data_IF_124893668354
#
_entry.id   IF_124893668354
#
_cell.length_a   1.000
_cell.length_b   1.000
_cell.length_c   1.000
_cell.angle_alpha   90.00
_cell.angle_beta   90.00
_cell.angle_gamma   90.00
#
_symmetry.space_group_name_H-M   'P 1'
#
loop_
_entity.id
_entity.type
_entity.pdbx_description
1 polymer ?
#
# COMPACT_ATOMS: atom_id res chain seq x y z
N UNK A 1 22.81 -2.21 26.43
CA UNK A 1 23.26 -1.58 25.45
C UNK A 1 22.01 -0.66 24.93
N UNK A 2 22.44 0.39 24.01
CA UNK A 2 21.32 0.89 23.50
C UNK A 2 20.31 0.34 22.50
N UNK A 3 19.19 -0.49 22.62
CA UNK A 3 18.81 -0.60 21.25
C UNK A 3 18.77 0.11 19.93
N UNK A 4 18.83 -0.61 18.98
CA UNK A 4 18.76 0.27 17.57
C UNK A 4 17.71 0.49 16.69
N UNK A 5 17.14 0.82 16.53
CA UNK A 5 15.98 0.92 15.30
C UNK A 5 16.46 1.70 14.58
N UNK A 6 15.92 0.96 13.32
CA UNK A 6 16.06 1.79 12.14
C UNK A 6 15.11 2.22 10.91
N UNK A 7 15.28 3.14 10.05
CA UNK A 7 14.13 3.08 9.10
C UNK A 7 14.76 2.97 7.54
N UNK A 8 14.78 1.75 6.85
CA UNK A 8 15.12 1.79 5.84
C UNK A 8 14.09 1.74 4.65
N UNK A 9 14.55 3.27 3.91
CA UNK A 9 13.38 3.34 2.56
C UNK A 9 13.74 3.08 1.26
N UNK A 10 12.69 2.72 0.64
CA UNK A 10 12.66 2.14 -0.54
C UNK A 10 13.65 2.88 -1.63
N UNK A 11 13.68 3.93 -1.02
CA UNK A 11 14.91 5.10 -2.05
C UNK A 11 15.47 6.13 -0.74
N UNK A 12 16.76 6.69 -1.21
CA UNK A 12 17.22 7.15 -0.31
C UNK A 12 16.68 8.66 0.05
N UNK A 13 15.95 9.00 -1.37
CA UNK A 13 15.39 10.55 -1.57
C UNK A 13 13.72 10.40 -0.76
N UNK A 14 13.67 9.08 -0.35
CA UNK A 14 11.48 9.34 0.25
C UNK A 14 11.33 10.19 0.68
N UNK A 15 10.77 11.35 0.63
CA UNK A 15 9.69 11.59 1.79
C UNK A 15 9.58 11.55 2.77
N UNK A 16 8.52 10.78 2.42
CA UNK A 16 7.66 9.95 3.77
C UNK A 16 8.82 9.23 4.55
N UNK A 17 9.59 8.24 4.20
CA UNK A 17 10.66 7.64 4.71
C UNK A 17 11.94 8.98 5.86
N UNK A 18 11.99 10.12 4.95
CA UNK A 18 12.67 10.90 5.73
C UNK A 18 11.92 11.64 7.04
N UNK A 19 10.94 11.93 6.74
CA UNK A 19 9.54 12.87 7.85
C UNK A 19 9.23 11.26 8.88
N UNK A 20 9.42 10.49 8.47
CA UNK A 20 8.92 9.05 9.75
C UNK A 20 10.09 9.11 10.22
N UNK A 21 11.27 9.12 9.64
CA UNK A 21 12.56 8.68 10.49
C UNK A 21 13.09 10.18 11.02
N UNK A 22 13.19 11.21 10.84
CA UNK A 22 12.51 12.55 11.53
C UNK A 22 11.72 12.76 12.83
N UNK A 23 10.53 12.01 12.47
CA UNK A 23 9.38 12.25 13.83
C UNK A 23 10.02 11.27 14.90
N UNK A 24 10.83 10.33 14.65
CA UNK A 24 11.20 8.90 15.59
C UNK A 24 12.96 9.56 15.84
N UNK A 25 13.41 10.63 15.89
CA UNK A 25 14.73 11.37 15.98
C UNK A 25 15.96 10.31 15.56
N UNK A 26 15.91 9.65 14.82
CA UNK A 26 16.53 8.43 13.98
C UNK A 26 17.74 8.97 13.34
N UNK A 27 19.04 8.49 13.15
CA UNK A 27 19.91 8.77 12.05
C UNK A 27 19.58 8.12 11.20
N UNK A 28 20.28 8.53 10.04
CA UNK A 28 19.65 7.84 8.47
C UNK A 28 20.18 6.38 8.72
N UNK A 29 19.35 4.92 7.87
CA UNK A 29 19.56 4.46 7.64
C UNK A 29 20.94 4.09 6.87
N UNK A 30 22.18 2.73 7.21
CA UNK A 30 23.28 2.65 7.31
C UNK A 30 23.39 1.01 6.63
N UNK A 31 23.76 0.67 6.18
CA UNK A 31 23.67 -1.14 5.48
C UNK A 31 24.66 -1.60 6.21
N UNK A 32 25.93 -0.82 7.02
CA UNK A 32 27.08 -1.64 7.25
C UNK A 32 26.49 -1.56 9.12
N UNK A 33 25.46 -0.59 9.53
CA UNK A 33 24.96 -1.15 10.80
C UNK A 33 24.13 -2.30 10.74
N UNK A 34 23.85 -2.72 12.15
CA UNK A 34 23.58 -4.09 12.96
C UNK A 34 21.99 -3.16 13.49
N UNK A 35 20.92 -3.57 13.65
CA UNK A 35 19.64 -2.99 13.85
C UNK A 35 19.20 -4.17 14.57
N UNK A 36 18.86 -3.80 15.97
CA UNK A 36 17.60 -4.92 16.68
C UNK A 36 16.25 -4.57 16.07
N UNK A 37 15.70 -3.55 16.00
CA UNK A 37 14.52 -3.37 15.08
C UNK A 37 14.40 -2.48 13.43
N UNK A 38 14.43 -3.27 11.91
CA UNK A 38 13.79 -2.31 11.16
C UNK A 38 12.63 -2.34 10.48
N UNK A 39 12.35 -0.93 10.48
CA UNK A 39 11.04 -0.60 10.08
C UNK A 39 11.60 -0.63 8.31
N UNK A 40 11.30 -1.19 7.50
CA UNK A 40 11.34 -1.79 6.13
C UNK A 40 10.20 -1.13 5.32
N UNK A 41 10.28 0.19 5.10
CA UNK A 41 9.37 1.38 4.67
C UNK A 41 9.37 1.22 2.63
N UNK A 42 8.85 -0.01 2.21
CA UNK A 42 9.20 -0.25 0.65
C UNK A 42 10.17 -0.58 -0.22
N UNK A 43 11.32 -1.15 0.67
CA UNK A 43 12.54 -1.36 0.32
C UNK A 43 12.59 -3.25 -0.41
N UNK A 44 12.61 -3.14 -1.70
CA UNK A 44 12.60 -4.45 -2.05
C UNK A 44 13.93 -5.59 -2.35
N UNK A 45 15.30 -4.32 -1.61
CA UNK A 45 16.97 -4.95 -1.04
C UNK A 45 16.84 -5.58 0.01
N UNK A 46 17.47 -6.82 0.17
CA UNK A 46 17.77 -7.42 1.02
C UNK A 46 17.83 -6.54 2.61
N UNK A 47 17.24 -7.50 3.79
CA UNK A 47 16.80 -6.79 4.62
C UNK A 47 18.50 -6.34 5.93
N UNK A 48 19.58 -6.95 5.17
CA UNK A 48 20.41 -6.38 6.15
C UNK A 48 20.84 -7.02 7.06
N UNK A 49 21.49 -6.56 8.10
CA UNK A 49 21.91 -7.09 9.58
C UNK A 49 21.04 -6.63 10.38
N UNK A 50 19.31 -7.00 10.30
CA UNK A 50 18.86 -6.63 11.56
C UNK A 50 18.27 -8.37 11.99
N UNK A 51 17.84 -8.41 13.69
CA UNK A 51 17.46 -8.91 14.22
C UNK A 51 15.81 -9.34 14.25
N UNK A 52 15.45 -8.17 13.85
CA UNK A 52 13.93 -8.33 13.60
C UNK A 52 13.41 -7.15 12.03
N UNK A 53 13.25 -7.58 11.36
CA UNK A 53 12.71 -6.27 10.29
C UNK A 53 11.42 -6.78 10.47
N UNK A 54 10.52 -5.67 10.07
CA UNK A 54 9.15 -5.35 9.83
C UNK A 54 8.80 -4.91 8.36
N UNK A 55 8.07 -5.43 7.68
CA UNK A 55 7.74 -5.83 6.82
C UNK A 55 8.99 -6.28 5.66
N UNK A 56 9.28 -7.89 5.81
CA UNK A 56 10.25 -8.23 5.13
C UNK A 56 9.80 -7.81 3.81
N UNK A 57 11.45 -8.04 3.29
CA UNK A 57 11.37 -7.32 1.69
C UNK A 57 10.68 -8.51 0.69
N UNK A 58 10.92 -9.69 0.74
CA UNK A 58 9.67 -10.44 0.34
C UNK A 58 8.32 -10.37 0.28
N UNK A 59 7.87 -10.00 1.68
CA UNK A 59 6.59 -9.35 1.39
C UNK A 59 6.23 -8.04 0.84
N UNK A 60 7.43 -7.10 1.11
CA UNK A 60 7.03 -6.11 -0.16
C UNK A 60 7.32 -6.39 -1.84
N UNK A 61 8.05 -7.32 -2.41
CA UNK A 61 8.07 -8.11 -3.46
C UNK A 61 6.78 -8.28 -4.41
N UNK A 62 6.27 -9.26 -2.73
CA UNK A 62 4.16 -9.92 -3.27
C UNK A 62 3.60 -8.38 -3.59
N UNK A 63 3.47 -7.67 -2.77
CA UNK A 63 2.60 -6.67 -2.47
C UNK A 63 2.99 -5.17 -4.30
N UNK A 64 4.07 -5.40 -4.11
CA UNK A 64 4.78 -4.15 -5.31
C UNK A 64 4.09 -4.86 -6.97
N UNK A 65 4.67 -6.24 -7.16
CA UNK A 65 3.87 -6.82 -7.96
C UNK A 65 2.40 -6.97 -8.21
N UNK A 66 1.80 -6.31 -8.88
CA UNK A 66 0.43 -5.98 -8.78
C UNK A 66 -0.35 -7.18 -9.31
N UNK A 67 0.53 -8.35 -10.54
CA UNK A 67 -0.06 -9.41 -10.59
C UNK A 67 -0.29 -10.63 -9.60
N UNK A 68 0.84 -10.64 -8.74
CA UNK A 68 1.03 -11.33 -7.91
C UNK A 68 0.35 -11.09 -6.92
N UNK A 69 0.45 -9.58 -6.17
CA UNK A 69 -0.45 -9.24 -5.05
C UNK A 69 -2.36 -9.59 -5.94
N UNK A 70 -2.68 -8.95 -7.01
CA UNK A 70 -4.30 -9.99 -7.01
C UNK A 70 -4.14 -11.13 -7.06
N UNK A 71 -3.11 -12.22 -7.13
CA UNK A 71 -3.38 -13.61 -7.07
C UNK A 71 -3.32 -14.12 -5.59
N UNK A 72 -2.54 -13.24 -4.75
CA UNK A 72 -2.69 -13.81 -3.41
C UNK A 72 -3.97 -13.34 -2.84
N UNK A 73 -4.26 -12.01 -3.39
CA UNK A 73 -5.72 -11.35 -2.18
C UNK A 73 -6.94 -12.37 -2.93
N UNK A 74 -6.73 -12.93 -4.28
CA UNK A 74 -8.11 -13.38 -4.70
C UNK A 74 -7.85 -14.79 -3.86
N UNK A 75 -6.64 -15.81 -3.93
CA UNK A 75 -6.97 -16.92 -3.24
C UNK A 75 -7.19 -16.63 -1.61
N UNK A 76 -7.28 -14.99 -1.15
CA UNK A 76 -7.82 -15.22 0.05
C UNK A 76 -9.36 -14.45 -0.32
N UNK A 77 -9.72 -14.63 -1.04
CA UNK A 77 -10.97 -14.69 -0.72
C UNK A 77 -11.41 -12.59 -1.10
N UNK A 78 -10.64 -12.40 -1.57
CA UNK A 78 -10.68 -10.64 -1.62
C UNK A 78 -11.14 -10.63 -2.81
N UNK A 79 -11.83 -9.49 -3.66
CA UNK A 79 -12.46 -9.13 -4.14
C UNK A 79 -11.63 -7.69 -4.80
N UNK A 80 -11.03 -8.19 -6.04
CA UNK A 80 -10.12 -7.48 -7.17
C UNK A 80 -10.81 -7.39 -8.47
N UNK A 81 -10.54 -6.10 -9.21
CA UNK A 81 -11.19 -6.36 -10.19
C UNK A 81 -10.60 -7.22 -11.53
N UNK A 82 -11.54 -7.56 -12.24
CA UNK A 82 -11.18 -8.74 -13.41
C UNK A 82 -9.61 -8.53 -14.31
N UNK A 83 -9.04 -9.00 -14.06
CA UNK A 83 -8.09 -9.09 -15.24
C UNK A 83 -7.19 -10.02 -15.73
N UNK A 84 -6.10 -9.83 -16.49
CA UNK A 84 -5.43 -10.78 -17.44
C UNK A 84 -4.39 -10.42 -17.71
N UNK A 85 -3.31 -11.23 -18.95
CA UNK A 85 -2.09 -10.57 -19.45
C UNK A 85 -2.22 -10.82 -20.74
N UNK A 86 -3.52 -11.42 -20.93
CA UNK A 86 -3.70 -11.32 -22.75
C UNK A 86 -4.22 -10.48 -23.36
N UNK A 87 -4.33 -9.50 -24.62
CA UNK A 87 -5.08 -8.77 -25.03
C UNK A 87 -5.93 -9.02 -25.58
N UNK A 88 -6.07 -10.17 -26.15
CA UNK A 88 -6.88 -11.49 -26.67
C UNK A 88 -8.50 -11.30 -25.99
N UNK A 89 -7.76 -12.07 -24.71
CA UNK A 89 -8.91 -11.76 -23.76
C UNK A 89 -9.69 -10.48 -22.73
N UNK A 90 -9.11 -9.35 -23.14
CA UNK A 90 -9.29 -8.21 -22.80
C UNK A 90 -10.38 -7.74 -23.70
N UNK A 91 -10.33 -8.26 -24.94
CA UNK A 91 -11.19 -7.49 -25.61
C UNK A 91 -12.41 -8.16 -24.97
N UNK A 92 -12.81 -8.90 -24.29
CA UNK A 92 -14.11 -9.91 -23.95
C UNK A 92 -14.71 -8.57 -22.72
N UNK A 93 -13.96 -7.76 -22.33
CA UNK A 93 -14.50 -7.32 -20.32
C UNK A 93 -15.12 -5.90 -20.60
N UNK A 94 -15.58 -5.81 -19.74
CA UNK A 94 -16.60 -4.83 -19.61
C UNK A 94 -15.76 -3.71 -19.67
N UNK A 95 -16.20 -2.38 -20.58
CA UNK A 95 -15.26 -1.27 -20.82
C UNK A 95 -15.84 -0.17 -20.09
N UNK A 96 -14.70 0.98 -19.80
CA UNK A 96 -13.59 0.75 -19.91
C UNK A 96 -12.44 -0.37 -19.41
N UNK A 97 -11.24 -0.58 -19.99
CA UNK A 97 -9.96 -1.18 -19.43
C UNK A 97 -9.00 -0.48 -19.43
N UNK A 98 -8.42 -0.80 -18.41
CA UNK A 98 -6.91 -0.11 -17.87
C UNK A 98 -5.72 -0.53 -18.70
N UNK A 99 -5.10 -0.67 -19.55
CA UNK A 99 -3.60 -1.56 -19.93
C UNK A 99 -2.70 -0.53 -19.20
N UNK A 100 -1.72 -1.66 -18.66
CA UNK A 100 -0.84 -1.19 -17.57
C UNK A 100 0.39 -2.27 -17.44
N UNK A 101 1.25 -1.13 -17.03
CA UNK A 101 2.73 -1.40 -17.00
C UNK A 101 3.14 -2.10 -15.92
N UNK A 102 3.85 -3.15 -14.93
CA UNK A 102 3.29 -3.25 -14.16
C UNK A 102 4.40 -2.59 -13.41
N UNK A 103 5.55 -2.46 -13.48
CA UNK A 103 6.76 -1.46 -13.04
C UNK A 103 6.60 -0.08 -12.58
N UNK A 104 5.36 0.45 -12.81
CA UNK A 104 5.27 1.55 -13.15
C UNK A 104 4.17 2.61 -11.73
N UNK A 105 4.25 3.66 -11.32
CA UNK A 105 3.70 4.00 -10.16
C UNK A 105 3.38 5.26 -10.01
N UNK A 106 1.87 5.69 -9.50
CA UNK A 106 1.74 6.98 -9.67
C UNK A 106 0.90 6.72 -10.48
N UNK A 107 0.39 6.05 -10.84
CA UNK A 107 -0.79 6.05 -12.66
C UNK A 107 -0.09 6.13 -14.01
N UNK A 108 1.64 6.25 -14.15
CA UNK A 108 2.43 6.44 -15.05
C UNK A 108 1.68 4.98 -15.89
N UNK A 109 1.89 4.84 -17.38
CA UNK A 109 1.72 4.03 -17.80
C UNK A 109 0.57 3.38 -18.00
N UNK A 110 -0.71 3.82 -17.61
CA UNK A 110 -1.99 3.51 -17.91
C UNK A 110 -2.19 4.61 -19.03
N UNK A 111 -2.72 3.50 -19.54
CA UNK A 111 -3.37 3.41 -20.97
C UNK A 111 -5.41 3.31 -20.96
N UNK A 112 -6.09 4.20 -20.72
CA UNK A 112 -7.65 3.48 -20.94
C UNK A 112 -8.18 3.61 -22.48
N UNK A 113 -8.70 2.16 -22.22
CA UNK A 113 -9.40 1.84 -23.91
C UNK A 113 -10.71 1.79 -23.14
N UNK A 114 -11.11 2.71 -24.24
CA UNK A 114 -12.81 2.70 -24.25
C UNK A 114 -13.65 1.80 -24.97
N UNK A 115 -13.03 1.27 -25.94
CA UNK A 115 -13.59 0.30 -27.27
C UNK A 115 -12.33 -0.68 -26.92
N UNK A 116 -12.76 -2.09 -27.28
CA UNK A 116 -11.62 -3.44 -27.95
C UNK A 116 -10.69 -3.05 -28.92
N UNK A 117 -10.72 -1.54 -29.71
CA UNK A 117 -10.32 -0.97 -30.76
C UNK A 117 -9.04 0.11 -30.01
N UNK A 118 -9.36 0.19 -29.21
CA UNK A 118 -8.41 0.79 -28.18
C UNK A 118 -7.36 0.51 -27.34
N UNK A 119 -7.27 -0.78 -27.38
CA UNK A 119 -6.51 -2.05 -26.60
C UNK A 119 -5.10 -1.24 -26.65
N UNK A 120 -4.13 -1.52 -26.19
CA UNK A 120 -2.56 -1.09 -26.58
C UNK A 120 -1.69 -2.08 -25.96
N UNK A 121 -0.48 -3.03 -26.30
CA UNK A 121 0.37 -3.71 -25.91
C UNK A 121 0.42 -3.16 -24.01
N UNK A 122 0.28 -4.07 -23.39
CA UNK A 122 0.88 -3.72 -21.78
C UNK A 122 1.11 -4.86 -21.19
N UNK A 123 1.30 -4.73 -20.07
CA UNK A 123 2.31 -6.01 -19.27
C UNK A 123 0.46 -6.89 -18.97
N UNK A 124 -0.59 -5.57 -18.57
CA UNK A 124 -1.65 -6.43 -17.95
C UNK A 124 -2.87 -5.11 -18.12
N UNK A 125 -3.80 -6.02 -18.05
CA UNK A 125 -5.35 -5.30 -18.57
C UNK A 125 -6.33 -5.80 -17.33
N UNK A 126 -7.02 -4.48 -16.83
CA UNK A 126 -7.54 -4.44 -15.52
C UNK A 126 -8.99 -3.57 -16.52
N UNK A 127 -10.07 -4.39 -15.91
CA UNK A 127 -11.59 -3.89 -16.03
C UNK A 127 -11.55 -2.75 -14.80
N UNK A 128 -11.79 -1.92 -15.67
CA UNK A 128 -12.06 -0.37 -14.76
C UNK A 128 -13.56 -0.73 -14.01
N UNK A 129 -13.45 -0.48 -12.48
CA UNK A 129 -14.45 -0.27 -11.56
C UNK A 129 -14.88 0.89 -11.48
N UNK A 130 -15.83 1.74 -11.73
CA UNK A 130 -16.89 2.74 -11.37
C UNK A 130 -16.97 3.04 -9.80
N UNK A 131 -16.60 3.83 -9.40
CA UNK A 131 -16.47 4.21 -7.83
C UNK A 131 -17.28 4.89 -7.47
N UNK A 132 -18.53 4.46 -6.39
CA UNK A 132 -19.34 5.46 -5.57
C UNK A 132 -17.70 6.02 -4.87
N UNK A 133 -17.29 5.12 -4.01
CA UNK A 133 -15.93 5.92 -3.19
C UNK A 133 -14.68 5.42 -3.46
N UNK A 134 -13.41 5.72 -3.10
CA UNK A 134 -12.31 5.24 -3.02
C UNK A 134 -11.97 5.49 -1.55
N UNK A 135 -11.27 4.56 -1.16
CA UNK A 135 -10.67 5.12 -0.11
C UNK A 135 -9.12 4.51 0.72
N UNK A 136 -8.34 5.09 1.15
CA UNK A 136 -7.18 4.33 1.52
C UNK A 136 -6.99 4.61 2.98
N UNK A 137 -7.07 3.06 3.29
CA UNK A 137 -7.39 2.33 5.08
C UNK A 137 -5.70 1.81 4.47
N UNK A 138 -4.98 2.51 6.01
CA UNK A 138 -4.02 2.16 6.73
C UNK A 138 -3.74 1.36 7.75
N UNK A 139 -2.86 0.40 7.37
CA UNK A 139 -3.09 -0.89 8.53
C UNK A 139 -1.94 -1.12 8.87
N UNK A 140 -1.66 -1.74 10.71
CA UNK A 140 -0.35 -1.85 11.01
C UNK A 140 -0.68 -2.75 12.03
N UNK A 141 -0.29 -3.50 12.12
CA UNK A 141 0.00 -5.28 13.00
C UNK A 141 -1.98 -5.87 13.19
N UNK A 142 -2.08 -5.55 12.01
CA UNK A 142 -4.09 -6.01 11.96
C UNK A 142 -4.70 -4.68 12.95
N UNK A 143 -4.51 -3.60 12.99
CA UNK A 143 -4.97 -2.81 13.32
C UNK A 143 -5.56 -1.30 12.22
N UNK A 144 -6.20 -0.87 12.43
CA UNK A 144 -6.87 0.32 11.27
C UNK A 144 -6.42 1.38 11.76
N UNK A 145 -5.24 2.00 12.06
CA UNK A 145 -4.58 3.71 12.37
C UNK A 145 -4.63 4.87 11.32
N UNK A 146 -5.26 5.08 10.66
CA UNK A 146 -5.86 5.70 10.01
C UNK A 146 -6.94 5.43 8.52
N UNK A 147 -7.65 5.65 8.18
CA UNK A 147 -8.50 5.79 6.80
C UNK A 147 -8.80 7.27 6.17
N UNK A 148 -8.27 7.24 5.01
CA UNK A 148 -9.20 8.44 3.84
C UNK A 148 -9.68 7.94 3.06
N UNK A 149 -10.60 8.81 2.21
CA UNK A 149 -11.44 9.17 0.93
C UNK A 149 -11.09 9.72 0.26
N UNK A 150 -10.61 8.93 -1.00
CA UNK A 150 -9.81 9.89 -2.23
C UNK A 150 -11.07 10.62 -2.96
N UNK A 151 -10.92 12.19 -2.55
CA UNK A 151 -11.52 12.97 -3.58
C UNK A 151 -10.85 14.16 -4.81
N UNK A 152 -11.71 14.32 -5.84
CA UNK A 152 -11.69 15.05 -6.96
C UNK A 152 -11.13 16.20 -6.00
N UNK A 153 -10.01 17.28 -6.84
CA UNK A 153 -10.24 18.56 -6.11
C UNK A 153 -10.80 19.37 -6.92
N UNK A 154 -11.12 19.26 -8.11
CA UNK A 154 -12.24 19.72 -9.01
C UNK A 154 -12.63 18.93 -10.15
N UNK A 155 -13.76 19.74 -10.17
CA UNK A 155 -15.10 19.13 -11.73
C UNK A 155 -14.09 18.53 -12.84
N UNK A 156 -12.60 18.89 -13.18
CA UNK A 156 -11.67 18.94 -14.39
C UNK A 156 -10.68 17.82 -13.78
N UNK A 157 -11.00 16.94 -12.49
CA UNK A 157 -10.26 15.41 -12.05
C UNK A 157 -10.32 14.64 -12.97
N UNK A 158 -9.58 14.22 -13.48
CA UNK A 158 -9.40 12.44 -14.54
C UNK A 158 -10.39 12.05 -14.10
N UNK A 159 -11.31 11.20 -14.87
CA UNK A 159 -12.21 10.33 -14.64
C UNK A 159 -12.10 8.86 -14.13
N UNK A 160 -10.69 8.70 -14.63
CA UNK A 160 -10.58 6.82 -14.66
C UNK A 160 -9.10 6.89 -14.20
N UNK A 161 -8.30 8.25 -14.50
CA UNK A 161 -6.47 7.65 -13.61
C UNK A 161 -6.99 8.71 -11.96
N UNK A 162 -7.01 8.22 -10.95
CA UNK A 162 -7.11 9.31 -10.06
C UNK A 162 -6.47 9.20 -9.06
N UNK A 163 -5.20 9.58 -9.61
CA UNK A 163 -3.89 9.99 -8.57
C UNK A 163 -4.00 11.58 -8.32
N UNK A 164 -3.27 11.94 -7.58
CA UNK A 164 -2.72 13.35 -7.04
C UNK A 164 -2.34 14.12 -8.32
N UNK A 165 -1.36 13.72 -8.89
CA UNK A 165 -1.09 14.54 -10.76
C UNK A 165 -2.22 14.77 -11.30
N UNK A 166 -3.69 13.60 -11.19
CA UNK A 166 -5.12 14.11 -12.65
C UNK A 166 -5.93 14.86 -11.20
N UNK A 167 -5.40 15.71 -10.34
CA UNK A 167 -6.41 16.00 -9.36
C UNK A 167 -7.51 15.35 -8.20
N UNK A 168 -6.41 14.07 -7.54
CA UNK A 168 -7.00 13.47 -6.34
C UNK A 168 -6.44 14.17 -5.59
N UNK A 169 -6.73 13.92 -4.27
CA UNK A 169 -6.02 14.23 -3.33
C UNK A 169 -7.16 12.97 -1.95
N UNK A 170 -6.45 12.71 -0.73
CA UNK A 170 -6.92 11.98 0.46
C UNK A 170 -7.42 12.82 1.53
N UNK A 171 -8.97 12.64 1.71
CA UNK A 171 -9.21 13.38 2.97
C UNK A 171 -9.29 12.80 4.28
N UNK A 172 -9.02 12.58 5.18
CA UNK A 172 -8.56 11.73 6.38
C UNK A 172 -10.03 11.88 7.33
N UNK A 173 -10.78 10.83 7.74
CA UNK A 173 -11.89 10.36 7.99
C UNK A 173 -11.65 10.65 9.41
N UNK A 174 -11.42 11.31 10.41
CA UNK A 174 -10.96 11.47 11.80
C UNK A 174 -12.19 10.70 12.43
N UNK A 175 -13.59 11.26 12.25
CA UNK A 175 -14.45 10.92 13.39
C UNK A 175 -15.45 9.82 12.44
N UNK A 176 -15.37 9.45 11.59
CA UNK A 176 -16.19 8.82 10.26
C UNK A 176 -16.06 7.29 10.92
N UNK A 177 -17.42 6.13 10.66
CA UNK A 177 -17.31 4.61 11.45
C UNK A 177 -16.85 4.43 9.86
N UNK A 178 -15.95 3.61 10.19
CA UNK A 178 -15.27 2.81 9.07
C UNK A 178 -16.21 1.34 8.71
N UNK A 179 -16.61 1.52 7.63
CA UNK A 179 -17.58 0.18 7.17
C UNK A 179 -16.90 -1.01 7.76
N UNK A 180 -17.61 -2.18 8.18
CA UNK A 180 -17.04 -3.31 8.89
C UNK A 180 -16.56 -4.45 7.33
N UNK A 181 -17.07 -4.10 6.51
CA UNK A 181 -16.26 -5.03 5.37
C UNK A 181 -15.36 -4.22 5.26
N UNK A 182 -15.14 -2.71 4.94
CA UNK A 182 -13.70 -2.03 4.46
C UNK A 182 -12.53 -2.54 5.15
N UNK A 183 -13.29 -2.49 6.58
CA UNK A 183 -12.30 -2.54 7.47
C UNK A 183 -11.19 -3.89 7.35
N UNK A 184 -12.06 -5.22 7.44
CA UNK A 184 -11.72 -6.90 6.76
C UNK A 184 -10.92 -6.52 5.79
N UNK A 185 -11.69 -6.18 4.46
CA UNK A 185 -10.72 -6.20 3.43
C UNK A 185 -9.33 -5.60 3.63
N UNK A 186 -9.01 -4.52 4.17
CA UNK A 186 -8.07 -3.97 4.55
C UNK A 186 -7.05 -4.98 5.44
N UNK A 187 -7.43 -5.37 6.51
CA UNK A 187 -6.69 -6.40 7.10
C UNK A 187 -6.24 -7.20 6.51
N UNK A 188 -7.34 -8.12 5.84
CA UNK A 188 -6.99 -9.37 5.32
C UNK A 188 -6.20 -9.09 4.41
N UNK A 189 -6.36 -8.20 3.49
CA UNK A 189 -4.91 -7.65 2.34
C UNK A 189 -4.04 -7.44 3.02
N UNK A 190 -3.84 -6.73 4.02
CA UNK A 190 -1.71 -7.28 4.53
C UNK A 190 -1.67 -8.70 5.15
N UNK A 191 -2.74 -9.35 5.67
CA UNK A 191 -2.28 -10.70 6.33
C UNK A 191 -1.98 -11.50 5.02
N UNK A 192 -2.50 -11.60 3.91
CA UNK A 192 -2.36 -12.49 2.71
C UNK A 192 -1.18 -12.20 2.01
N UNK A 193 -0.33 -11.14 2.33
CA UNK A 193 0.47 -10.86 1.40
C UNK A 193 1.53 -10.81 2.51
N UNK A 194 1.41 -11.01 3.92
CA UNK A 194 2.98 -11.05 4.49
C UNK A 194 2.84 -10.30 5.56
N UNK A 195 2.52 -8.84 5.01
CA UNK A 195 2.85 -7.73 5.72
C UNK A 195 2.88 -7.53 6.72
N UNK A 196 3.49 -6.46 7.53
CA UNK A 196 3.41 -5.88 9.13
C UNK A 196 2.27 -5.08 9.05
N UNK A 197 2.38 -4.23 8.17
CA UNK A 197 1.63 -2.94 7.96
C UNK A 197 2.26 -2.30 6.27
N UNK A 198 0.69 -1.44 5.79
CA UNK A 198 0.50 -1.22 4.54
C UNK A 198 -0.83 -0.07 4.54
N UNK A 199 -1.00 0.48 3.37
CA UNK A 199 -1.78 1.32 2.91
C UNK A 199 -2.45 0.84 1.87
N UNK A 200 -3.52 0.17 2.28
CA UNK A 200 -4.96 -0.94 0.98
C UNK A 200 -5.88 0.42 0.20
N UNK A 201 -5.45 0.73 -0.60
CA UNK A 201 -6.46 1.03 -1.98
C UNK A 201 -7.32 0.48 -2.50
N UNK A 202 -9.17 0.67 -1.98
CA UNK A 202 -9.94 0.10 -1.82
C UNK A 202 -11.45 0.97 -2.80
N UNK A 203 -12.05 0.55 -3.43
CA UNK A 203 -13.04 1.31 -3.99
C UNK A 203 -14.05 0.37 -3.45
N UNK A 204 -15.52 1.17 -3.40
CA UNK A 204 -16.69 0.66 -3.43
C UNK A 204 -17.45 0.84 -4.93
N UNK A 205 -17.72 -0.24 -5.23
CA UNK A 205 -18.67 0.09 -6.95
C UNK A 205 -20.19 0.63 -6.96
N UNK A 206 -20.02 1.17 -8.10
CA UNK A 206 -21.90 1.38 -8.28
C UNK A 206 -22.68 -0.22 -7.72
N UNK A 207 -22.20 -1.23 -8.01
CA UNK A 207 -22.75 -2.18 -7.21
C UNK A 207 -22.78 -2.82 -5.73
N UNK A 208 -22.41 -1.44 -4.67
CA UNK A 208 -21.91 -1.68 -3.52
C UNK A 208 -21.00 -3.12 -3.14
N UNK A 209 -19.84 -3.31 -4.03
CA UNK A 209 -18.98 -4.14 -3.83
C UNK A 209 -17.23 -3.73 -3.76
N UNK A 210 -16.85 -3.91 -2.86
CA UNK A 210 -15.59 -3.34 -2.70
C UNK A 210 -14.39 -4.21 -3.21
N UNK A 211 -13.26 -3.64 -3.52
CA UNK A 211 -12.38 -3.87 -4.78
C UNK A 211 -11.46 -3.58 -4.31
N UNK A 212 -10.51 -4.56 -3.79
CA UNK A 212 -8.96 -3.96 -3.72
C UNK A 212 -8.00 -3.65 -5.17
N UNK A 213 -7.14 -2.46 -5.11
CA UNK A 213 -6.87 -1.95 -6.05
C UNK A 213 -5.32 -2.02 -5.94
N UNK A 214 -4.82 -1.80 -4.63
CA UNK A 214 -2.77 -1.72 -4.10
C UNK A 214 -3.01 -1.95 -3.16
N UNK A 215 -2.07 -2.59 -2.41
CA UNK A 215 -1.20 -2.26 -1.34
C UNK A 215 -0.07 -2.16 -1.39
N UNK A 216 -0.11 -0.83 -0.81
CA UNK A 216 1.39 0.10 -0.74
C UNK A 216 2.14 -0.08 0.52
N UNK A 217 3.52 0.22 0.67
CA UNK A 217 4.10 -0.34 1.55
C UNK A 217 5.32 0.82 1.93
N UNK A 218 5.55 1.88 0.75
CA UNK A 218 6.08 3.09 0.70
C UNK A 218 5.36 4.04 0.99
N UNK A 219 4.76 4.01 2.06
CA UNK A 219 3.24 4.86 1.79
C UNK A 219 3.78 6.58 1.95
N UNK A 220 3.40 7.37 1.11
CA UNK A 220 3.28 8.83 1.37
C UNK A 220 2.33 9.24 2.83
N UNK A 221 2.94 9.81 3.64
CA UNK A 221 2.74 10.01 5.48
C UNK A 221 2.74 11.52 5.70
N UNK A 222 1.64 12.06 6.17
CA UNK A 222 2.13 13.43 6.82
C UNK A 222 0.96 13.82 7.38
N UNK A 223 0.97 14.69 8.33
CA UNK A 223 0.20 15.36 9.34
C UNK A 223 -0.08 14.21 10.63
N UNK A 224 -1.44 13.77 10.54
CA UNK A 224 -1.96 12.79 11.49
C UNK A 224 -1.98 11.41 11.27
N UNK A 225 -1.80 11.20 9.44
CA UNK A 225 -1.26 9.78 9.29
C UNK A 225 -0.23 9.36 9.94
N UNK A 226 1.30 9.87 9.91
CA UNK A 226 2.56 10.15 10.37
C UNK A 226 2.88 9.99 11.21
N UNK A 227 1.95 10.90 12.57
CA UNK A 227 2.05 10.89 13.80
C UNK A 227 1.54 9.07 14.63
N UNK A 228 0.66 8.96 13.79
CA UNK A 228 -0.09 7.47 14.10
C UNK A 228 1.28 6.28 14.03
N UNK A 229 1.53 6.39 12.57
CA UNK A 229 3.04 5.66 11.78
C UNK A 229 4.09 5.69 13.30
N UNK A 230 4.72 6.73 13.54
CA UNK A 230 5.53 6.75 14.49
C UNK A 230 5.08 6.16 15.94
N UNK A 231 3.87 6.57 16.12
CA UNK A 231 3.39 5.99 18.01
C UNK A 231 3.27 4.59 17.52
N UNK A 232 2.95 3.68 16.46
CA UNK A 232 3.06 2.21 16.38
C UNK A 232 4.53 1.72 16.10
N UNK A 233 4.90 2.19 15.74
CA UNK A 233 6.48 2.35 15.69
C UNK A 233 7.36 2.50 17.25
N UNK A 234 7.06 3.36 17.85
CA UNK A 234 7.51 3.32 19.54
C UNK A 234 6.67 2.10 19.92
N UNK A 235 5.66 1.59 19.57
CA UNK A 235 4.70 0.26 20.51
C UNK A 235 5.43 -0.74 20.37
N UNK A 236 5.53 -1.00 19.01
CA UNK A 236 6.47 -2.41 18.19
C UNK A 236 7.98 -2.75 18.75
N UNK A 237 8.23 -0.96 19.03
CA UNK A 237 9.88 -1.32 19.31
C UNK A 237 9.57 -1.55 20.94
N UNK A 238 9.23 -0.90 21.64
CA UNK A 238 8.70 -0.62 23.27
C UNK A 238 8.49 -2.18 23.61
N UNK A 239 7.48 -2.94 23.12
CA UNK A 239 7.29 -4.50 23.11
C UNK A 239 8.27 -5.28 22.61
N UNK A 240 9.02 -5.29 21.52
CA UNK A 240 9.86 -6.41 21.35
C UNK A 240 11.45 -6.21 22.25
N UNK A 241 11.51 -5.17 22.24
CA UNK A 241 12.43 -5.02 23.28
C UNK A 241 12.45 -5.61 24.63
N UNK A 242 11.10 -6.03 25.46
CA UNK A 242 10.46 -5.81 26.85
C UNK A 242 10.68 -7.85 26.53
N UNK A 243 10.08 -8.47 25.24
CA UNK A 243 10.19 -9.77 24.78
C UNK A 243 11.73 -10.24 24.98
N UNK A 244 12.80 -9.35 24.40
CA UNK A 244 14.21 -10.03 24.21
C UNK A 244 14.33 -10.10 26.01
N UNK A 245 14.19 -9.14 26.85
CA UNK A 245 14.62 -9.73 28.34
C UNK A 245 14.43 -10.38 28.65
N UNK A 246 13.00 -10.85 28.35
CA UNK A 246 12.12 -12.09 29.80
C UNK A 246 12.93 -13.44 28.78
N UNK A 247 13.12 -14.02 27.72
CA UNK A 247 14.23 -14.88 27.34
C UNK A 247 15.20 -15.05 27.33
N UNK A 248 15.98 -14.28 28.20
CA UNK A 248 17.62 -14.10 28.05
C UNK A 248 17.72 -14.65 30.24
N UNK A 249 16.74 -15.38 30.93
CA UNK A 249 17.14 -15.72 31.91
C UNK A 249 16.54 -17.05 32.21
#
# INVERSE_FOLDING_TARGET
MRHKLGIKPYHQFSKSGRELRRSLGLARYNSNHTYDLLINWGSQRDDGNAVRTVNKEVCIKNSSDKLRAFSLLKESNIRVPKHTVSMYEAKDFNYPVLCRLNNLMGGNGIHVALTPNDLVKADFYVEYITPINEFRVHVFENEIIAWSKKIPKSVNSDKYIRNHAKGYKFSLCENGRIYSKLKEYAIESIKCLKLDFGAVDIILSENHKFFVLEVNTAIGVEGTVLRNYANKIKEVAYYGWKRIFIYKF
#
